data_IF_962446191504
#
_entry.id   IF_962446191504
#
_cell.length_a   1.000
_cell.length_b   1.000
_cell.length_c   1.000
_cell.angle_alpha   90.00
_cell.angle_beta   90.00
_cell.angle_gamma   90.00
#
_symmetry.space_group_name_H-M   'P 1'
#
loop_
_entity.id
_entity.type
_entity.pdbx_description
1 polymer ?
#
# COMPACT_ATOMS: atom_id res chain seq x y z
N UNK A 1 -5.33 2.48 -26.29
CA UNK A 1 -5.30 2.26 -25.06
C UNK A 1 -5.95 1.15 -24.02
N UNK A 2 -6.49 0.27 -25.03
CA UNK A 2 -7.19 -0.93 -24.66
C UNK A 2 -5.80 -1.94 -24.57
N UNK A 3 -4.72 -1.95 -24.91
CA UNK A 3 -3.76 -2.78 -24.74
C UNK A 3 -2.73 -2.50 -23.51
N UNK A 4 -2.47 -1.63 -23.02
CA UNK A 4 -2.12 -1.23 -21.49
C UNK A 4 -2.93 -1.47 -20.39
N UNK A 5 -4.03 -1.47 -20.57
CA UNK A 5 -5.19 -1.75 -19.35
C UNK A 5 -4.91 -3.55 -19.38
N UNK A 6 -5.00 -4.04 -20.68
CA UNK A 6 -5.20 -5.54 -21.25
C UNK A 6 -3.75 -6.28 -21.15
N UNK A 7 -2.72 -5.50 -20.80
CA UNK A 7 -1.43 -6.18 -20.13
C UNK A 7 -1.53 -6.28 -18.91
N UNK A 8 -1.36 -4.80 -18.24
CA UNK A 8 -1.27 -4.44 -16.40
C UNK A 8 -2.44 -5.82 -16.33
N UNK A 9 -3.86 -5.76 -16.74
CA UNK A 9 -5.05 -7.15 -16.11
C UNK A 9 -4.20 -8.42 -16.21
N UNK A 10 -3.25 -8.90 -17.75
CA UNK A 10 -3.00 -10.06 -17.41
C UNK A 10 -2.20 -10.59 -16.82
N UNK A 11 -1.05 -9.18 -16.24
CA UNK A 11 0.06 -9.35 -15.45
C UNK A 11 0.07 -9.42 -14.23
N UNK A 12 -0.88 -8.69 -13.54
CA UNK A 12 -0.97 -8.07 -11.98
C UNK A 12 -2.37 -7.80 -11.00
N UNK A 13 -2.44 -7.47 -10.23
CA UNK A 13 -3.65 -7.93 -9.56
C UNK A 13 -4.48 -7.03 -9.60
N UNK A 14 -5.94 -6.23 -9.86
CA UNK A 14 -6.76 -5.09 -9.94
C UNK A 14 -7.30 -4.77 -8.24
N UNK A 15 -7.02 -3.83 -8.30
CA UNK A 15 -7.86 -3.06 -7.17
C UNK A 15 -9.13 -3.42 -6.81
N UNK A 16 -9.52 -4.23 -5.56
CA UNK A 16 -10.77 -4.47 -5.32
C UNK A 16 -11.80 -3.21 -5.61
N UNK A 17 -13.19 -4.33 -5.81
CA UNK A 17 -13.96 -3.10 -6.19
C UNK A 17 -14.37 -2.68 -4.86
N UNK A 18 -14.46 -1.02 -4.71
CA UNK A 18 -15.03 -0.63 -3.40
C UNK A 18 -15.98 0.16 -3.50
N UNK A 19 -17.01 -0.37 -3.28
CA UNK A 19 -18.51 0.93 -3.29
C UNK A 19 -18.91 1.10 -1.90
N UNK A 20 -18.18 2.31 -1.37
CA UNK A 20 -18.88 2.26 0.41
C UNK A 20 -20.76 2.89 -0.06
N UNK A 21 -20.99 2.09 0.78
CA UNK A 21 -22.52 2.44 1.13
C UNK A 21 -22.94 3.21 2.33
N UNK A 22 -23.87 3.59 2.27
CA UNK A 22 -24.26 4.54 3.39
C UNK A 22 -24.12 4.32 4.84
N UNK A 23 -24.64 2.75 5.16
CA UNK A 23 -24.15 2.22 6.61
C UNK A 23 -22.67 1.89 6.64
N UNK A 24 -22.07 1.34 5.74
CA UNK A 24 -20.34 1.43 5.84
C UNK A 24 -19.71 2.70 6.35
N UNK A 25 -20.27 3.66 4.92
CA UNK A 25 -19.63 5.43 5.57
C UNK A 25 -20.37 5.91 7.14
N UNK A 26 -21.36 5.59 7.67
CA UNK A 26 -21.86 5.84 8.74
C UNK A 26 -21.04 5.11 9.88
N UNK A 27 -21.08 4.09 9.43
CA UNK A 27 -19.91 3.00 10.82
C UNK A 27 -18.44 4.14 10.46
N UNK A 28 -17.81 4.16 9.97
CA UNK A 28 -16.76 5.10 9.68
C UNK A 28 -16.25 6.01 10.10
N UNK A 29 -17.86 6.82 10.07
CA UNK A 29 -17.65 7.94 10.84
C UNK A 29 -18.02 8.29 12.43
N UNK A 30 -18.84 7.31 12.92
CA UNK A 30 -18.65 6.86 14.46
C UNK A 30 -17.32 6.66 14.91
N UNK A 31 -15.92 5.43 13.90
CA UNK A 31 -15.20 5.41 14.17
C UNK A 31 -14.86 6.65 14.41
N UNK A 32 -14.48 7.52 13.84
CA UNK A 32 -13.57 9.13 14.11
C UNK A 32 -14.17 10.11 14.96
N UNK A 33 -15.54 9.86 15.49
CA UNK A 33 -16.10 10.67 16.63
C UNK A 33 -15.89 10.02 17.84
N UNK A 34 -15.34 8.46 17.81
CA UNK A 34 -15.24 8.09 19.32
C UNK A 34 -13.43 7.99 18.45
N UNK A 35 -12.68 8.27 17.84
CA UNK A 35 -11.17 8.64 17.98
C UNK A 35 -10.95 9.79 19.01
N UNK A 36 -10.43 9.85 20.08
CA UNK A 36 -9.35 10.86 20.82
C UNK A 36 -8.90 11.32 19.97
N UNK A 37 -8.83 12.93 19.53
CA UNK A 37 -8.14 13.51 18.87
C UNK A 37 -6.29 13.78 19.18
N UNK A 38 -5.92 13.78 20.55
CA UNK A 38 -4.88 14.32 20.99
C UNK A 38 -4.14 12.62 20.95
N UNK A 39 -4.63 11.72 20.82
CA UNK A 39 -3.72 10.26 20.70
C UNK A 39 -3.78 9.66 18.96
N UNK A 40 -4.49 10.42 17.94
CA UNK A 40 -5.47 9.70 17.01
C UNK A 40 -5.43 8.48 16.76
N UNK A 41 -5.13 7.47 17.69
CA UNK A 41 -5.14 6.20 17.46
C UNK A 41 -6.79 5.35 17.20
N UNK A 42 -6.76 4.96 16.11
CA UNK A 42 -8.21 4.56 16.06
C UNK A 42 -8.65 3.08 16.19
N UNK A 43 -9.02 2.86 17.47
CA UNK A 43 -10.38 1.84 17.53
C UNK A 43 -10.80 1.05 16.45
N UNK A 44 -10.26 -0.07 15.49
CA UNK A 44 -11.00 -0.48 15.07
C UNK A 44 -12.21 -1.58 14.88
N UNK A 45 -13.31 -0.74 14.99
CA UNK A 45 -14.86 -2.03 15.51
C UNK A 45 -15.95 -1.87 14.83
N UNK A 46 -15.30 -2.34 13.50
CA UNK A 46 -16.39 -2.60 12.18
C UNK A 46 -16.44 -3.62 11.55
N UNK A 47 -17.13 -4.31 11.16
CA UNK A 47 -17.05 -5.61 9.77
C UNK A 47 -16.44 -5.37 8.59
N UNK A 48 -15.98 -4.30 8.46
CA UNK A 48 -15.32 -4.06 7.19
C UNK A 48 -14.25 -4.09 7.09
N UNK A 49 -13.62 -5.03 5.89
CA UNK A 49 -11.69 -5.10 6.05
C UNK A 49 -11.08 -3.45 6.04
N UNK A 50 -10.24 -3.02 6.81
CA UNK A 50 -9.62 -2.12 7.24
C UNK A 50 -9.36 -1.21 5.86
N UNK A 51 -8.75 -1.82 4.91
CA UNK A 51 -8.52 -1.16 3.62
C UNK A 51 -9.65 -0.70 2.60
N UNK A 52 -10.47 -0.94 2.97
CA UNK A 52 -11.82 -0.39 2.85
C UNK A 52 -12.45 1.18 3.74
N UNK A 53 -11.63 1.10 4.68
CA UNK A 53 -11.66 2.52 5.34
C UNK A 53 -10.65 3.51 5.26
N UNK A 54 -9.66 2.86 4.99
CA UNK A 54 -8.28 3.16 4.51
C UNK A 54 -8.63 4.28 2.81
N UNK A 55 -9.81 3.41 2.25
CA UNK A 55 -9.84 4.28 0.64
C UNK A 55 -10.98 4.95 1.06
N UNK A 56 -11.87 5.31 2.27
CA UNK A 56 -12.97 6.00 2.78
C UNK A 56 -11.67 7.23 3.09
N UNK A 57 -10.73 6.98 3.74
CA UNK A 57 -10.33 8.24 4.52
C UNK A 57 -8.81 8.83 3.35
N UNK A 58 -9.13 8.09 2.21
CA UNK A 58 -7.97 9.23 0.77
C UNK A 58 -9.07 9.58 -0.02
N UNK A 59 -10.12 8.88 -0.18
CA UNK A 59 -10.96 9.06 -1.45
C UNK A 59 -12.02 10.43 -0.68
N UNK A 60 -12.57 9.75 0.43
CA UNK A 60 -13.85 11.50 1.32
C UNK A 60 -13.07 12.36 2.19
N UNK A 61 -12.38 12.04 3.26
CA UNK A 61 -11.44 12.79 3.67
C UNK A 61 -10.10 13.56 3.55
N UNK A 62 -9.69 13.56 1.93
CA UNK A 62 -8.75 13.79 1.84
C UNK A 62 -7.30 13.49 2.58
N UNK A 63 -7.41 12.59 3.05
CA UNK A 63 -5.83 12.39 3.67
C UNK A 63 -4.86 11.68 2.71
N UNK A 64 -3.85 11.38 3.17
CA UNK A 64 -2.47 10.75 2.39
C UNK A 64 -2.41 9.78 3.70
N UNK A 65 -1.64 8.48 3.35
CA UNK A 65 -1.44 7.46 4.04
C UNK A 65 -0.06 7.02 3.89
N UNK A 66 0.63 6.67 5.11
CA UNK A 66 1.92 6.02 5.13
C UNK A 66 1.66 4.86 5.85
N UNK A 67 2.44 3.83 5.15
CA UNK A 67 2.67 2.55 6.19
C UNK A 67 4.13 2.54 7.09
N UNK A 68 4.34 1.62 7.96
CA UNK A 68 5.68 1.19 8.41
C UNK A 68 5.32 0.07 9.26
N UNK A 69 6.51 -0.62 9.54
CA UNK A 69 6.73 -1.47 10.91
C UNK A 69 6.76 -0.36 12.47
N UNK A 70 7.41 0.44 12.17
CA UNK A 70 7.53 1.97 13.49
C UNK A 70 5.92 2.19 14.06
N UNK A 71 5.59 1.71 15.08
CA UNK A 71 4.19 1.84 15.46
C UNK A 71 3.64 2.98 16.45
N UNK A 72 4.97 3.94 16.60
CA UNK A 72 4.61 5.20 17.66
C UNK A 72 5.94 6.43 17.25
N UNK A 73 5.06 6.37 15.63
CA UNK A 73 5.61 7.76 14.79
C UNK A 73 4.68 8.78 15.30
N UNK A 74 5.15 9.78 15.93
CA UNK A 74 4.87 11.18 16.28
C UNK A 74 4.72 11.99 15.05
N UNK A 75 5.96 11.75 14.81
CA UNK A 75 6.21 12.87 13.38
C UNK A 75 6.99 12.07 12.47
N UNK A 76 7.06 12.39 11.01
CA UNK A 76 7.74 11.78 9.85
C UNK A 76 8.18 12.90 9.92
N UNK A 77 9.80 13.45 9.65
CA UNK A 77 10.74 14.02 9.33
C UNK A 77 11.30 13.53 7.81
N UNK A 78 11.93 14.75 7.59
CA UNK A 78 12.31 14.60 5.97
C UNK A 78 13.69 13.46 5.39
N UNK A 79 13.61 12.38 5.01
CA UNK A 79 14.59 11.25 4.33
C UNK A 79 15.10 11.57 3.12
N UNK A 80 16.11 11.65 3.37
CA UNK A 80 16.64 11.34 1.75
C UNK A 80 16.61 9.90 1.26
N UNK A 81 15.93 9.81 0.04
CA UNK A 81 14.97 8.56 -0.88
C UNK A 81 14.81 8.72 -2.29
N UNK A 82 15.15 7.89 -2.47
CA UNK A 82 15.24 7.94 -4.66
C UNK A 82 13.18 8.17 -4.48
N UNK A 83 13.13 8.81 -5.32
CA UNK A 83 11.71 8.87 -6.29
C UNK A 83 11.79 7.52 -6.97
N UNK A 84 10.18 7.14 -7.56
CA UNK A 84 10.25 5.82 -8.46
C UNK A 84 11.39 6.09 -9.80
N UNK A 85 11.47 7.35 -10.11
CA UNK A 85 12.49 7.32 -11.35
C UNK A 85 13.95 7.64 -11.07
N UNK A 86 14.45 6.99 -9.84
CA UNK A 86 15.85 6.99 -9.42
C UNK A 86 16.38 8.53 -8.98
N UNK A 87 15.77 9.53 -8.68
CA UNK A 87 16.24 11.05 -8.50
C UNK A 87 16.00 11.30 -7.19
N UNK A 88 17.11 11.56 -6.24
CA UNK A 88 17.12 11.74 -4.69
C UNK A 88 16.36 12.98 -4.25
N UNK A 89 15.67 12.60 -3.46
CA UNK A 89 14.75 13.74 -2.41
C UNK A 89 14.97 13.72 -1.37
N UNK A 90 15.13 14.92 -0.57
CA UNK A 90 14.68 14.60 0.86
C UNK A 90 13.15 15.39 1.12
N UNK A 91 12.50 14.56 1.76
CA UNK A 91 10.77 13.94 2.02
C UNK A 91 10.55 12.88 2.49
N UNK A 92 9.14 13.71 3.16
CA UNK A 92 7.95 12.17 3.50
C UNK A 92 7.43 12.43 2.54
N UNK A 93 7.70 10.64 2.46
CA UNK A 93 6.33 10.32 1.42
C UNK A 93 5.24 9.50 1.69
N UNK A 94 4.17 9.69 1.13
CA UNK A 94 2.72 9.08 1.54
C UNK A 94 2.22 8.85 0.16
N UNK A 95 1.14 7.80 0.29
CA UNK A 95 0.21 7.94 -1.15
C UNK A 95 -1.40 8.21 -0.64
N UNK A 96 -2.27 8.24 -2.00
CA UNK A 96 -3.33 8.06 -1.85
C UNK A 96 -4.00 6.59 -2.11
N UNK A 97 -3.23 5.99 -1.99
CA UNK A 97 -3.51 4.87 -1.86
C UNK A 97 -3.77 3.83 -1.05
N UNK A 98 -4.78 2.82 -0.82
CA UNK A 98 -5.46 2.21 0.53
C UNK A 98 -4.99 1.12 0.17
N UNK A 99 -3.90 0.39 -0.33
CA UNK A 99 -3.46 -0.77 -0.34
C UNK A 99 -2.28 -1.19 -0.14
N UNK A 100 -1.39 -0.14 -1.07
CA UNK A 100 0.34 -0.20 -0.93
C UNK A 100 0.52 0.17 0.21
N UNK A 101 0.42 1.36 1.30
CA UNK A 101 0.56 1.32 2.48
C UNK A 101 0.23 0.18 3.58
N UNK A 102 -0.33 -0.66 3.55
CA UNK A 102 -0.70 -1.86 4.35
C UNK A 102 0.85 -2.60 4.11
N UNK A 103 0.99 -2.76 2.64
CA UNK A 103 2.27 -3.59 2.38
C UNK A 103 3.31 -3.53 3.16
N UNK A 104 3.81 -1.94 2.97
CA UNK A 104 4.85 -1.03 3.96
C UNK A 104 4.55 -1.59 5.54
N UNK A 105 3.60 -1.62 5.76
CA UNK A 105 3.49 -1.93 7.32
C UNK A 105 3.57 -3.44 7.97
N UNK A 106 3.23 -4.10 7.10
CA UNK A 106 2.78 -5.12 7.37
C UNK A 106 4.82 -6.55 6.95
N UNK A 107 5.26 -5.72 5.46
CA UNK A 107 6.28 -6.46 5.56
C UNK A 107 7.31 -5.67 6.65
N UNK A 108 7.80 -7.00 7.34
CA UNK A 108 8.90 -6.16 7.96
C UNK A 108 10.37 -6.32 7.30
N UNK A 109 11.07 -5.16 7.06
CA UNK A 109 12.05 -5.34 6.20
C UNK A 109 13.45 -6.02 6.94
N UNK A 110 13.41 -6.15 8.06
CA UNK A 110 14.91 -6.51 8.66
C UNK A 110 14.63 -8.21 8.39
N UNK A 111 13.63 -8.95 7.83
CA UNK A 111 13.77 -10.39 7.33
C UNK A 111 13.85 -10.41 5.88
N UNK A 112 14.34 -9.18 5.21
CA UNK A 112 14.45 -9.20 3.78
C UNK A 112 16.18 -9.98 3.55
N UNK A 113 15.92 -10.64 2.64
CA UNK A 113 17.24 -11.08 1.94
C UNK A 113 16.79 -11.13 0.30
N UNK A 114 17.81 -10.38 0.04
CA UNK A 114 18.41 -9.81 -1.48
C UNK A 114 17.29 -8.65 -1.94
N UNK A 115 16.31 -8.84 -2.65
CA UNK A 115 15.56 -7.62 -3.10
C UNK A 115 13.86 -7.73 -2.79
N UNK A 116 13.11 -6.80 -3.06
CA UNK A 116 11.78 -7.04 -2.74
C UNK A 116 11.36 -5.84 -3.97
N UNK A 117 10.41 -6.54 -4.94
CA UNK A 117 9.43 -5.99 -6.26
C UNK A 117 8.07 -5.92 -5.75
N UNK A 118 7.64 -4.41 -5.64
CA UNK A 118 6.39 -3.72 -5.78
C UNK A 118 5.87 -2.66 -6.88
N UNK A 119 4.87 -2.91 -6.75
CA UNK A 119 4.06 -1.59 -7.28
C UNK A 119 2.82 -1.24 -7.60
N UNK A 120 2.07 -0.24 -6.81
CA UNK A 120 1.00 0.39 -7.31
C UNK A 120 0.88 1.44 -8.65
N UNK A 121 0.33 0.68 -9.61
CA UNK A 121 0.31 1.37 -11.39
C UNK A 121 -1.15 1.95 -11.79
N UNK A 122 -0.97 3.64 -11.61
CA UNK A 122 -2.32 3.89 -12.04
C UNK A 122 -1.95 4.56 -13.83
N UNK A 123 -3.48 3.95 -14.64
CA UNK A 123 -3.14 4.33 -15.81
C UNK A 123 -4.08 5.67 -16.11
N UNK A 124 -3.87 6.73 -16.75
CA UNK A 124 -4.86 8.05 -17.30
C UNK A 124 -6.06 7.50 -18.00
N UNK A 125 -7.09 8.30 -16.71
CA UNK A 125 -8.52 7.98 -17.17
C UNK A 125 -9.45 6.68 -17.04
N UNK A 126 -8.78 5.80 -16.54
CA UNK A 126 -8.79 4.45 -15.82
C UNK A 126 -8.95 4.88 -14.05
N UNK A 127 -10.42 4.47 -13.70
CA UNK A 127 -10.70 4.32 -12.36
C UNK A 127 -9.07 3.50 -11.91
N UNK A 128 -9.14 2.15 -12.37
CA UNK A 128 -8.39 1.07 -12.27
C UNK A 128 -6.97 1.26 -12.12
N UNK A 129 -6.46 0.82 -10.33
CA UNK A 129 -5.17 0.80 -10.23
C UNK A 129 -4.77 -0.88 -10.19
N UNK A 130 -3.46 -0.90 -10.57
CA UNK A 130 -2.61 -2.22 -10.64
C UNK A 130 -1.73 -2.86 -9.64
N UNK A 131 -1.60 -3.85 -9.06
CA UNK A 131 -0.75 -4.08 -7.96
C UNK A 131 -0.06 -5.63 -8.43
N UNK A 132 1.32 -5.32 -8.25
CA UNK A 132 2.24 -6.90 -7.74
C UNK A 132 3.28 -6.41 -6.48
N UNK A 133 2.86 -7.61 -5.80
CA UNK A 133 4.17 -7.76 -4.92
C UNK A 133 4.79 -8.92 -4.70
N UNK A 134 6.19 -9.05 -4.62
CA UNK A 134 6.93 -9.72 -4.95
C UNK A 134 8.16 -9.68 -3.97
N UNK A 135 8.26 -10.89 -2.84
CA UNK A 135 10.01 -10.89 -2.33
C UNK A 135 10.38 -12.06 -2.96
N UNK A 136 11.74 -12.27 -2.45
CA UNK A 136 12.34 -13.47 -2.77
C UNK A 136 12.26 -14.72 -2.10
N UNK A 137 12.33 -16.05 -2.50
CA UNK A 137 11.78 -17.26 -1.60
C UNK A 137 12.73 -17.12 -0.39
N UNK A 138 14.32 -16.70 -0.28
CA UNK A 138 14.38 -16.64 1.18
C UNK A 138 13.85 -15.76 1.64
N UNK A 139 13.30 -14.92 1.25
CA UNK A 139 12.80 -13.75 2.42
C UNK A 139 11.35 -14.70 3.03
N UNK A 140 10.78 -14.92 1.85
CA UNK A 140 9.46 -15.49 2.37
C UNK A 140 9.56 -16.76 3.29
N UNK A 141 10.47 -17.37 3.21
CA UNK A 141 10.76 -18.42 4.25
C UNK A 141 11.65 -18.20 5.26
N UNK A 142 11.19 -16.44 5.59
CA UNK A 142 12.33 -15.80 6.77
C UNK A 142 10.69 -15.08 7.56
N UNK A 143 9.67 -15.80 7.18
CA UNK A 143 8.53 -15.48 8.28
C UNK A 143 8.02 -13.82 8.27
N UNK A 144 8.08 -13.28 6.66
CA UNK A 144 8.46 -11.51 6.71
C UNK A 144 7.56 -10.97 6.94
N UNK A 145 6.14 -11.26 7.51
CA UNK A 145 5.12 -10.75 8.37
C UNK A 145 5.42 -10.14 9.65
N UNK A 146 4.37 -8.56 9.40
CA UNK A 146 4.13 -8.43 11.19
C UNK A 146 3.19 -7.51 11.44
N UNK A 147 2.43 -7.22 12.14
CA UNK A 147 2.04 -6.19 12.33
C UNK A 147 2.90 -4.74 12.49
N UNK A 148 1.97 -3.68 12.09
CA UNK A 148 2.37 -2.32 11.84
C UNK A 148 1.54 -1.46 12.15
N UNK A 149 1.59 -0.06 11.19
CA UNK A 149 0.62 0.94 11.23
C UNK A 149 0.56 1.56 10.18
N UNK A 150 -0.73 1.91 9.84
CA UNK A 150 -1.10 2.70 8.58
C UNK A 150 -0.98 4.42 9.30
N UNK A 151 -0.66 5.26 8.86
CA UNK A 151 -0.61 6.89 9.72
C UNK A 151 -1.49 7.47 8.32
N UNK A 152 -2.60 8.40 9.35
CA UNK A 152 -2.99 9.39 8.07
C UNK A 152 -2.43 10.40 8.02
N UNK A 153 -2.34 10.86 7.13
CA UNK A 153 -1.27 12.34 6.80
C UNK A 153 -2.27 13.45 6.57
N UNK A 154 -2.64 14.93 6.97
CA UNK A 154 -2.78 15.93 6.46
C UNK A 154 -2.51 16.51 4.71
N UNK A 155 -2.98 16.37 3.73
CA UNK A 155 -2.57 16.80 2.20
C UNK A 155 -1.97 17.67 1.85
N UNK A 156 -2.43 18.77 3.15
CA UNK A 156 -1.66 20.78 2.47
C UNK A 156 -0.63 20.46 2.26
N UNK A 157 0.23 20.00 3.25
CA UNK A 157 1.86 20.06 3.08
C UNK A 157 2.78 19.03 1.64
N UNK A 158 1.78 18.61 0.70
CA UNK A 158 2.10 17.51 -0.24
C UNK A 158 1.71 17.69 -1.92
N UNK A 159 2.90 17.69 -2.45
CA UNK A 159 2.71 17.59 -4.21
C UNK A 159 2.93 15.88 -4.29
N UNK A 160 2.56 15.49 -6.03
CA UNK A 160 2.34 14.68 -6.20
C UNK A 160 3.92 14.62 -6.79
N UNK A 161 5.16 14.07 -6.70
CA UNK A 161 6.19 13.42 -7.26
C UNK A 161 6.29 13.43 -9.24
N UNK A 162 4.84 12.87 -9.21
CA UNK A 162 4.73 12.20 -10.41
C UNK A 162 3.60 12.97 -11.46
N UNK A 163 3.59 12.94 -12.96
CA UNK A 163 2.54 13.34 -13.74
C UNK A 163 2.90 12.74 -15.08
N UNK A 164 2.11 11.71 -15.26
CA UNK A 164 2.08 10.81 -16.67
C UNK A 164 1.06 10.29 -16.75
N UNK A 165 0.91 9.51 -17.79
CA UNK A 165 -0.18 8.53 -18.46
C UNK A 165 -0.15 6.93 -17.47
N UNK A 166 1.02 6.50 -17.27
CA UNK A 166 1.15 5.63 -15.88
C UNK A 166 2.26 6.27 -15.39
N UNK A 167 1.60 6.09 -13.78
CA UNK A 167 2.34 6.80 -12.84
C UNK A 167 1.99 6.10 -11.61
N UNK A 168 3.03 6.55 -10.89
CA UNK A 168 2.82 5.75 -9.10
C UNK A 168 1.97 6.71 -8.26
N UNK A 169 1.46 6.26 -7.94
CA UNK A 169 0.16 6.90 -6.74
C UNK A 169 1.43 8.24 -5.73
N UNK A 170 2.69 8.18 -5.53
CA UNK A 170 3.09 8.61 -4.83
C UNK A 170 3.43 10.09 -4.77
N UNK A 171 3.16 10.78 -3.32
CA UNK A 171 3.08 12.14 -2.58
C UNK A 171 4.20 12.60 -2.18
N UNK A 172 4.93 13.55 -2.00
CA UNK A 172 6.02 13.76 -1.12
C UNK A 172 5.60 15.23 -0.86
N UNK A 173 5.89 15.08 0.96
CA UNK A 173 5.98 16.77 1.47
C UNK A 173 7.59 16.84 1.65
N UNK A 174 8.50 17.97 1.29
CA UNK A 174 9.57 18.43 2.35
C UNK A 174 9.68 18.81 3.21
N UNK A 175 8.35 18.91 4.05
CA UNK A 175 9.19 19.54 5.48
C UNK A 175 7.86 18.00 6.59
N UNK A 176 8.39 18.40 7.90
CA UNK A 176 7.72 17.20 8.91
C UNK A 176 6.28 17.62 9.17
N UNK A 177 6.08 15.84 9.01
CA UNK A 177 4.43 16.02 8.87
C UNK A 177 3.96 15.62 10.14
N UNK A 178 3.10 16.01 10.86
CA UNK A 178 2.47 15.02 12.44
C UNK A 178 1.24 14.16 11.32
N UNK A 179 1.24 12.53 11.41
CA UNK A 179 -0.32 11.96 11.70
C UNK A 179 -1.23 12.78 12.15
N UNK A 180 -2.31 12.94 11.76
CA UNK A 180 -3.68 13.01 12.34
C UNK A 180 -4.07 11.80 12.91
N UNK A 181 -4.23 10.63 12.17
CA UNK A 181 -4.82 9.48 12.88
C UNK A 181 -4.08 8.40 12.41
N UNK A 182 -3.97 6.97 13.31
CA UNK A 182 -3.16 6.35 13.06
C UNK A 182 -4.20 5.12 13.22
N UNK A 183 -3.48 3.40 12.73
CA UNK A 183 -4.40 2.49 12.23
C UNK A 183 -3.84 1.50 12.31
N UNK A 184 -3.66 0.59 13.63
CA UNK A 184 -3.14 -0.98 13.69
C UNK A 184 -3.23 -2.14 12.25
N UNK A 185 -2.27 -2.18 11.61
CA UNK A 185 -2.73 -3.81 10.53
C UNK A 185 -1.71 -4.70 11.09
N UNK A 186 -2.57 -5.79 10.72
CA UNK A 186 -1.66 -6.78 10.49
C UNK A 186 -1.80 -7.84 8.80
N UNK A 187 -0.98 -8.96 8.60
CA UNK A 187 -0.78 -9.24 7.77
C UNK A 187 -2.12 -9.69 6.91
N UNK A 188 -2.80 -10.13 7.98
CA UNK A 188 -4.47 -10.27 7.54
C UNK A 188 -5.44 -9.04 7.52
N UNK A 189 -4.92 -7.46 7.07
CA UNK A 189 -5.46 -6.40 6.46
C UNK A 189 -5.12 -6.25 5.41
N UNK A 190 -3.99 -7.13 4.90
CA UNK A 190 -3.62 -6.74 3.48
C UNK A 190 -4.48 -7.60 2.68
N UNK A 191 -4.90 -7.11 1.68
CA UNK A 191 -5.84 -8.06 0.73
C UNK A 191 -5.02 -8.81 -0.32
N UNK A 192 -3.82 -8.37 -0.42
CA UNK A 192 -3.14 -9.45 -1.64
C UNK A 192 -2.16 -10.21 -0.83
N UNK A 193 -2.47 -10.94 0.30
CA UNK A 193 -1.10 -11.50 1.12
C UNK A 193 -0.76 -12.77 0.39
N UNK A 194 -2.23 -12.97 -0.10
CA UNK A 194 -2.09 -14.60 -0.88
C UNK A 194 -1.39 -14.23 -2.21
N UNK A 195 -2.00 -13.35 -2.37
CA UNK A 195 -1.02 -12.69 -4.37
C UNK A 195 0.38 -11.85 -3.83
N UNK A 196 1.11 -12.44 -2.71
CA UNK A 196 2.36 -12.51 -2.69
C UNK A 196 3.36 -13.54 -3.32
N UNK A 197 3.97 -13.00 -4.61
CA UNK A 197 4.78 -13.97 -5.45
C UNK A 197 6.48 -14.08 -4.81
N UNK A 198 6.98 -15.09 -5.34
CA UNK A 198 8.24 -15.36 -5.32
C UNK A 198 9.26 -15.42 -6.26
N UNK A 199 10.50 -14.26 -6.35
CA UNK A 199 11.13 -14.23 -7.36
C UNK A 199 12.18 -14.28 -7.03
N UNK A 200 13.44 -15.16 -8.29
CA UNK A 200 14.90 -14.81 -7.72
C UNK A 200 15.53 -13.78 -7.79
N UNK A 201 16.56 -13.23 -6.72
CA UNK A 201 16.84 -11.77 -7.06
C UNK A 201 17.69 -11.34 -7.82
N UNK A 202 18.16 -12.27 -8.61
CA UNK A 202 19.25 -12.23 -9.93
C UNK A 202 18.71 -12.03 -11.10
N UNK A 203 16.84 -12.10 -11.51
CA UNK A 203 15.94 -12.40 -12.27
C UNK A 203 16.12 -10.56 -12.64
N UNK A 204 15.53 -10.23 -13.82
CA UNK A 204 14.83 -8.73 -14.32
C UNK A 204 13.56 -8.85 -13.98
N UNK A 205 13.27 -7.72 -13.88
CA UNK A 205 11.73 -6.86 -13.43
C UNK A 205 11.02 -7.52 -14.36
N UNK A 206 11.03 -7.39 -15.44
CA UNK A 206 10.01 -7.96 -17.06
C UNK A 206 10.03 -9.50 -16.66
N UNK A 207 11.06 -10.55 -16.42
CA UNK A 207 10.88 -11.50 -15.73
C UNK A 207 9.94 -12.05 -14.69
N UNK A 208 10.02 -10.92 -13.65
CA UNK A 208 9.44 -11.45 -12.35
C UNK A 208 7.57 -10.76 -12.66
N UNK A 209 7.28 -9.72 -13.73
CA UNK A 209 5.99 -9.29 -14.12
C UNK A 209 5.29 -10.23 -15.22
N UNK A 210 5.92 -10.87 -15.65
CA UNK A 210 5.56 -11.57 -16.77
C UNK A 210 4.91 -13.17 -16.07
N UNK A 211 5.74 -13.71 -15.01
CA UNK A 211 5.59 -14.53 -14.06
C UNK A 211 4.45 -14.36 -12.74
N UNK A 212 4.60 -13.25 -12.67
CA UNK A 212 3.65 -12.64 -11.25
C UNK A 212 2.58 -13.83 -11.06
N UNK A 213 1.18 -13.57 -12.11
CA UNK A 213 0.10 -14.75 -11.61
C UNK A 213 0.25 -15.94 -11.70
N UNK A 214 1.43 -16.78 -12.80
CA UNK A 214 1.19 -18.06 -12.87
C UNK A 214 2.08 -18.54 -11.56
N UNK A 215 2.77 -17.74 -10.85
CA UNK A 215 3.57 -17.96 -9.62
C UNK A 215 2.57 -18.30 -8.53
N UNK A 216 1.52 -17.05 -8.13
CA UNK A 216 0.47 -16.78 -7.47
C UNK A 216 -0.99 -18.46 -7.84
N UNK A 217 -1.02 -18.94 -9.07
CA UNK A 217 -1.51 -19.82 -9.06
C UNK A 217 -1.05 -21.33 -8.40
N UNK A 218 0.27 -21.46 -9.29
CA UNK A 218 0.72 -22.42 -8.83
C UNK A 218 1.36 -22.42 -7.18
N UNK A 219 1.47 -21.97 -6.16
CA UNK A 219 1.26 -21.68 -5.05
C UNK A 219 0.15 -22.19 -4.23
N UNK A 220 -1.20 -21.54 -4.72
CA UNK A 220 -2.13 -21.87 -4.32
C UNK A 220 -2.42 -23.41 -5.04
N UNK A 221 -2.56 -23.70 -5.75
CA UNK A 221 -2.55 -25.22 -6.47
C UNK A 221 -1.85 -25.99 -5.12
N UNK A 222 -1.01 -25.63 -5.02
CA UNK A 222 -0.08 -26.81 -3.79
C UNK A 222 -0.07 -26.52 -2.72
N UNK A 223 -1.41 -25.53 -2.14
CA UNK A 223 -1.51 -25.35 -1.14
C UNK A 223 -2.74 -26.70 -0.69
N UNK A 224 -3.52 -26.92 -1.73
CA UNK A 224 -4.90 -27.50 -2.01
C UNK A 224 -4.65 -29.18 -1.92
N UNK A 225 -3.50 -29.91 -1.79
CA UNK A 225 -2.74 -31.37 -1.78
C UNK A 225 -1.97 -31.52 -0.24
#
# INVERSE_FOLDING_TARGET
MGFISFFLRKYFMEKPPILIDSDEAAAYERLLAQTNPEAGAIEYDCPYPKYRFIAYMTEQKAMLVHGSNHTAIDRFETRRQTLYNGKYVEAVFATSDAIWPIFYAVFNRSKLYGNFRNGCIRVKKNVNRFYFFSLTEATMNNFPWTSGTVYFLPKESFARSSSGFVYFDEWISRETVAPRYKLAVSAEDFPFIEAVSSHRSEESIMKTWLLYKRRIREKLASRQD
#
